data_IF_262554873629
#
_entry.id   IF_262554873629
#
_cell.length_a   1.000
_cell.length_b   1.000
_cell.length_c   1.000
_cell.angle_alpha   90.00
_cell.angle_beta   90.00
_cell.angle_gamma   90.00
#
_symmetry.space_group_name_H-M   'P 1'
#
loop_
_entity.id
_entity.type
_entity.pdbx_description
1 polymer ?
#
# COMPACT_ATOMS: atom_id res chain seq x y z
N UNK A 1 37.40 36.92 19.85
CA UNK A 1 37.32 36.30 18.27
C UNK A 1 35.98 36.11 17.66
N UNK A 2 35.16 35.58 18.57
CA UNK A 2 33.64 35.16 17.52
C UNK A 2 33.02 36.60 17.38
N UNK A 3 32.90 37.48 18.62
CA UNK A 3 32.67 38.92 18.65
C UNK A 3 32.95 39.25 17.63
N UNK A 4 33.98 39.21 17.52
CA UNK A 4 34.56 40.58 16.13
C UNK A 4 34.33 39.86 14.71
N UNK A 5 34.20 38.63 14.48
CA UNK A 5 34.02 38.14 13.64
C UNK A 5 32.05 38.26 13.34
N UNK A 6 31.60 38.33 14.07
CA UNK A 6 30.35 38.92 14.24
C UNK A 6 30.13 40.48 13.58
N UNK A 7 30.62 40.77 13.70
CA UNK A 7 30.94 42.34 14.33
C UNK A 7 31.13 42.93 12.50
N UNK A 8 32.28 42.20 11.98
CA UNK A 8 32.59 42.64 10.79
C UNK A 8 31.65 42.04 9.42
N UNK A 9 31.04 40.64 9.89
CA UNK A 9 29.76 40.11 8.78
C UNK A 9 28.67 41.46 9.18
N UNK A 10 28.46 41.74 10.23
CA UNK A 10 26.95 42.65 10.38
C UNK A 10 27.23 43.62 9.79
N UNK A 11 28.30 44.15 10.04
CA UNK A 11 29.08 45.62 9.29
C UNK A 11 28.53 45.17 7.78
N UNK A 12 29.33 44.52 6.37
CA UNK A 12 29.38 43.99 5.74
C UNK A 12 28.39 43.45 4.94
N UNK A 13 26.54 43.30 5.48
CA UNK A 13 25.58 42.52 5.73
C UNK A 13 25.03 42.54 4.02
N UNK A 14 25.07 43.79 3.47
CA UNK A 14 24.69 44.77 1.87
C UNK A 14 25.48 43.91 1.15
N UNK A 15 26.59 43.64 1.25
CA UNK A 15 27.31 42.76 0.30
C UNK A 15 27.29 41.40 0.40
N UNK A 16 27.40 40.78 1.73
CA UNK A 16 27.37 39.44 2.19
C UNK A 16 25.58 38.81 2.35
N UNK A 17 24.82 39.67 1.97
CA UNK A 17 23.54 39.00 2.02
C UNK A 17 23.23 37.58 0.97
N UNK A 18 23.85 38.10 -0.38
CA UNK A 18 23.72 37.13 -0.62
C UNK A 18 24.42 35.54 -0.52
N UNK A 19 25.55 36.10 -0.30
CA UNK A 19 26.27 33.94 0.22
C UNK A 19 25.38 34.00 1.25
N UNK A 20 24.86 34.71 2.22
CA UNK A 20 23.79 34.02 3.57
C UNK A 20 22.79 33.65 2.41
N UNK A 21 22.31 33.73 1.58
CA UNK A 21 20.85 33.26 0.91
C UNK A 21 21.55 31.97 0.49
N UNK A 22 22.90 31.82 -0.28
CA UNK A 22 23.36 30.98 -1.16
C UNK A 22 23.52 29.61 -0.41
N UNK A 23 23.63 29.99 1.66
CA UNK A 23 24.35 29.76 2.14
C UNK A 23 22.85 28.19 2.83
N UNK A 24 22.30 29.32 3.40
CA UNK A 24 20.54 28.83 3.64
C UNK A 24 20.63 27.92 2.73
N UNK A 25 20.15 28.46 1.03
CA UNK A 25 19.69 27.29 -0.22
C UNK A 25 20.63 25.81 -0.15
N UNK A 26 21.19 25.92 0.11
CA UNK A 26 22.33 25.19 0.18
C UNK A 26 21.89 24.12 2.01
N UNK A 27 21.80 24.82 2.67
CA UNK A 27 21.27 23.93 3.87
C UNK A 27 19.93 23.19 3.37
N UNK A 28 19.02 23.81 2.84
CA UNK A 28 17.64 23.44 2.70
C UNK A 28 18.19 22.12 1.58
N UNK A 29 18.53 22.23 0.79
CA UNK A 29 18.54 20.85 0.14
C UNK A 29 19.30 20.23 0.87
N UNK A 30 20.49 20.34 1.31
CA UNK A 30 21.48 19.27 2.12
C UNK A 30 20.30 18.53 3.47
N UNK A 31 19.36 19.39 4.61
CA UNK A 31 18.36 19.03 4.93
C UNK A 31 17.01 17.86 3.98
N UNK A 32 16.96 18.25 2.78
CA UNK A 32 15.83 17.26 2.27
C UNK A 32 16.57 16.27 2.08
N UNK A 33 17.90 16.38 1.16
CA UNK A 33 18.40 15.09 1.20
C UNK A 33 18.56 14.04 2.36
N UNK A 34 18.95 14.58 3.37
CA UNK A 34 18.72 13.78 4.93
C UNK A 34 17.99 12.89 5.02
N UNK A 35 16.55 14.09 5.15
CA UNK A 35 14.91 13.29 5.57
C UNK A 35 15.16 12.02 4.36
N UNK A 36 15.14 12.72 3.37
CA UNK A 36 14.69 11.58 2.26
C UNK A 36 15.39 10.52 2.50
N UNK A 37 16.71 10.52 2.27
CA UNK A 37 17.73 8.88 2.91
C UNK A 37 17.16 8.76 4.71
N UNK A 38 16.95 9.34 5.16
CA UNK A 38 16.24 8.67 6.79
C UNK A 38 15.25 7.65 6.80
N UNK A 39 13.81 8.61 5.44
CA UNK A 39 12.76 7.94 5.45
C UNK A 39 12.82 6.62 4.72
N UNK A 40 13.83 6.71 3.65
CA UNK A 40 13.64 5.90 2.84
C UNK A 40 14.99 4.52 3.24
N UNK A 41 15.49 4.75 4.01
CA UNK A 41 16.22 3.59 5.13
C UNK A 41 15.34 3.23 6.32
N UNK A 42 14.57 3.96 6.81
CA UNK A 42 13.36 3.39 7.64
C UNK A 42 12.64 2.64 7.18
N UNK A 43 12.05 2.84 6.10
CA UNK A 43 11.04 2.33 5.31
C UNK A 43 11.45 1.16 5.00
N UNK A 44 12.76 0.75 4.29
CA UNK A 44 13.51 -0.29 4.02
C UNK A 44 13.91 -1.38 4.78
N UNK A 45 14.09 -1.01 6.26
CA UNK A 45 14.05 -1.30 7.52
C UNK A 45 12.72 -2.30 8.33
N UNK A 46 11.95 -1.27 8.03
CA UNK A 46 10.62 -1.74 8.49
C UNK A 46 9.89 -3.00 8.06
N UNK A 47 9.64 -4.07 8.41
CA UNK A 47 9.10 -5.25 8.52
C UNK A 47 7.34 -4.80 7.84
N UNK A 48 7.39 -5.48 6.67
CA UNK A 48 5.80 -4.94 6.08
C UNK A 48 4.90 -5.65 6.39
N UNK A 49 4.60 -6.40 7.97
CA UNK A 49 3.97 -7.30 8.43
C UNK A 49 3.22 -8.06 7.62
N UNK A 50 3.64 -8.95 6.12
CA UNK A 50 3.01 -10.00 5.34
C UNK A 50 4.48 -10.42 4.50
N UNK A 51 3.79 -11.81 4.17
CA UNK A 51 5.04 -12.81 3.32
C UNK A 51 4.19 -12.38 2.27
N UNK A 52 4.97 -12.62 1.08
CA UNK A 52 4.83 -12.83 -0.24
C UNK A 52 5.25 -13.88 -1.11
N UNK A 53 6.03 -14.28 -0.32
CA UNK A 53 6.92 -15.72 -1.17
C UNK A 53 6.29 -16.79 -1.13
N UNK A 54 6.51 -17.46 -2.37
CA UNK A 54 5.92 -18.47 -3.26
C UNK A 54 3.98 -18.33 -3.41
N UNK A 55 3.73 -16.82 -3.50
CA UNK A 55 2.15 -16.21 -3.57
C UNK A 55 2.15 -15.77 -5.08
N UNK A 56 1.50 -16.23 -5.69
CA UNK A 56 0.94 -15.54 -7.27
C UNK A 56 -0.71 -14.98 -7.68
N UNK A 57 -0.08 -13.42 -8.26
CA UNK A 57 -1.74 -12.79 -8.33
C UNK A 57 -1.69 -13.38 -9.53
N UNK A 58 -3.20 -14.21 -9.65
CA UNK A 58 -4.10 -14.58 -10.73
C UNK A 58 -5.07 -13.13 -11.40
N UNK A 59 -5.31 -12.68 -12.67
CA UNK A 59 -5.99 -11.70 -12.04
C UNK A 59 -6.92 -12.60 -13.73
N UNK A 60 -8.63 -12.08 -12.87
CA UNK A 60 -9.71 -12.85 -13.75
C UNK A 60 -10.17 -11.69 -14.41
N UNK A 61 -10.13 -11.63 -15.79
CA UNK A 61 -11.08 -10.54 -16.56
C UNK A 61 -12.20 -11.23 -17.32
N UNK A 62 -13.34 -10.85 -17.61
CA UNK A 62 -13.97 -10.94 -18.58
C UNK A 62 -13.83 -10.46 -19.99
N UNK A 63 -13.92 -11.39 -21.04
CA UNK A 63 -13.86 -11.28 -22.42
C UNK A 63 -14.81 -10.25 -22.81
N UNK A 64 -13.83 -9.35 -23.44
CA UNK A 64 -14.34 -8.15 -24.12
C UNK A 64 -15.52 -8.45 -25.25
N UNK A 65 -16.80 -7.43 -25.85
CA UNK A 65 -17.66 -8.00 -26.75
C UNK A 65 -17.20 -8.06 -28.02
N UNK A 66 -15.98 -7.29 -28.35
CA UNK A 66 -15.21 -7.62 -29.30
C UNK A 66 -14.86 -8.90 -29.38
N UNK A 67 -13.99 -9.63 -28.54
CA UNK A 67 -14.22 -10.67 -28.79
C UNK A 67 -15.05 -11.80 -29.33
N UNK A 68 -14.42 -13.12 -30.40
CA UNK A 68 -15.28 -13.98 -30.72
C UNK A 68 -15.63 -15.01 -30.09
N UNK A 69 -15.09 -15.22 -28.65
CA UNK A 69 -15.66 -16.08 -27.76
C UNK A 69 -16.32 -15.34 -26.59
N UNK A 70 -16.66 -14.05 -26.36
CA UNK A 70 -17.77 -13.19 -26.05
C UNK A 70 -18.85 -13.96 -25.47
N UNK A 71 -18.97 -14.06 -24.27
CA UNK A 71 -20.12 -14.85 -24.15
C UNK A 71 -21.03 -13.17 -23.16
N UNK A 72 -22.45 -13.12 -23.28
CA UNK A 72 -23.52 -12.31 -22.80
C UNK A 72 -23.97 -12.78 -21.89
N UNK A 73 -24.27 -12.27 -20.73
CA UNK A 73 -24.73 -12.99 -19.82
C UNK A 73 -25.75 -12.31 -19.66
N UNK A 74 -26.50 -11.41 -19.72
CA UNK A 74 -27.56 -10.59 -19.70
C UNK A 74 -27.35 -9.62 -18.39
N UNK A 75 -28.11 -8.62 -18.03
CA UNK A 75 -27.42 -7.26 -16.81
C UNK A 75 -27.86 -8.22 -15.80
N UNK A 76 -28.77 -9.06 -15.30
CA UNK A 76 -29.37 -10.12 -14.04
C UNK A 76 -28.80 -11.32 -13.71
N UNK A 77 -27.63 -11.62 -14.61
CA UNK A 77 -26.83 -13.01 -14.31
C UNK A 77 -25.95 -12.85 -13.44
N UNK A 78 -26.16 -14.17 -12.57
CA UNK A 78 -25.40 -14.93 -11.20
C UNK A 78 -24.28 -15.62 -12.03
N UNK A 79 -24.39 -15.92 -13.40
CA UNK A 79 -23.25 -16.87 -13.92
C UNK A 79 -22.03 -16.36 -13.79
N UNK A 80 -22.05 -15.12 -14.20
CA UNK A 80 -20.16 -15.02 -13.78
C UNK A 80 -19.72 -14.94 -12.65
N UNK A 81 -20.62 -14.99 -11.76
CA UNK A 81 -20.25 -15.22 -9.96
C UNK A 81 -20.36 -16.95 -10.01
N UNK A 82 -20.99 -17.43 -10.08
CA UNK A 82 -21.05 -19.15 -10.18
C UNK A 82 -19.87 -19.10 -11.14
N UNK A 83 -19.27 -19.21 -11.93
CA UNK A 83 -18.12 -19.38 -13.05
C UNK A 83 -16.49 -18.80 -12.04
N UNK A 84 -17.03 -17.50 -11.46
CA UNK A 84 -15.85 -17.16 -10.53
C UNK A 84 -15.22 -17.98 -9.50
N UNK A 85 -16.46 -18.59 -9.10
CA UNK A 85 -15.97 -20.18 -7.86
C UNK A 85 -15.61 -20.95 -8.15
N UNK A 86 -16.46 -21.57 -9.53
CA UNK A 86 -15.74 -22.68 -10.16
C UNK A 86 -14.79 -22.37 -10.59
N UNK A 87 -14.12 -21.38 -10.89
CA UNK A 87 -12.59 -21.10 -10.88
C UNK A 87 -11.78 -21.37 -9.68
N UNK A 88 -11.92 -20.38 -8.88
CA UNK A 88 -11.24 -21.25 -7.57
C UNK A 88 -11.41 -22.22 -7.11
N UNK A 89 -12.66 -22.76 -7.15
CA UNK A 89 -12.53 -24.28 -6.68
C UNK A 89 -11.37 -25.13 -7.50
N UNK A 90 -11.53 -24.97 -8.68
CA UNK A 90 -10.56 -25.35 -9.88
C UNK A 90 -8.97 -25.14 -9.26
N UNK A 91 -8.75 -24.49 -9.18
CA UNK A 91 -7.40 -23.77 -8.55
C UNK A 91 -7.14 -24.31 -7.50
N UNK A 92 -8.18 -24.52 -6.32
CA UNK A 92 -7.68 -25.16 -4.81
C UNK A 92 -7.60 -26.44 -4.76
N UNK A 93 -7.87 -27.23 -6.35
CA UNK A 93 -7.71 -28.85 -5.97
C UNK A 93 -6.59 -29.41 -6.66
N UNK A 94 -5.78 -28.26 -7.70
CA UNK A 94 -4.09 -28.27 -8.27
C UNK A 94 -3.30 -28.97 -7.07
N UNK A 95 -2.44 -29.90 -7.23
CA UNK A 95 -1.97 -30.55 -6.10
C UNK A 95 -0.32 -29.45 -6.09
N UNK A 96 -0.03 -29.12 -6.33
CA UNK A 96 0.62 -27.62 -6.02
C UNK A 96 0.34 -26.87 -5.37
N UNK A 97 -1.07 -26.20 -5.32
CA UNK A 97 -1.73 -25.20 -4.63
C UNK A 97 -2.21 -25.50 -3.38
N UNK A 98 -1.46 -24.63 -2.00
CA UNK A 98 -1.87 -24.70 -0.59
C UNK A 98 -3.15 -23.75 -0.32
N UNK A 99 -3.24 -23.02 -0.73
CA UNK A 99 -4.37 -21.95 -0.11
C UNK A 99 -4.82 -20.99 -1.79
N UNK A 100 -5.93 -20.76 -1.56
CA UNK A 100 -6.66 -20.20 -2.60
C UNK A 100 -7.35 -18.68 -1.83
N UNK A 101 -7.09 -17.63 -1.97
CA UNK A 101 -7.68 -16.36 -1.36
C UNK A 101 -8.04 -15.70 -2.92
N UNK A 102 -9.04 -14.82 -2.93
CA UNK A 102 -10.16 -13.58 -3.46
C UNK A 102 -9.70 -12.10 -2.73
N UNK A 103 -9.56 -10.94 -3.24
CA UNK A 103 -10.09 -9.99 -2.75
C UNK A 103 -9.97 -8.82 -4.73
N UNK A 104 -10.83 -7.56 -4.03
CA UNK A 104 -10.52 -6.37 -4.70
C UNK A 104 -9.87 -5.61 -4.49
N UNK A 105 -8.55 -5.65 -5.43
CA UNK A 105 -7.67 -4.68 -5.65
C UNK A 105 -7.03 -4.56 -3.66
N UNK A 106 -7.17 -5.29 -3.51
CA UNK A 106 -6.52 -5.66 -1.95
C UNK A 106 -5.61 -6.55 -1.52
N UNK A 107 -4.54 -6.68 -2.78
CA UNK A 107 -3.17 -7.50 -2.53
C UNK A 107 -2.20 -6.40 -2.26
N UNK A 108 -1.20 -7.22 -1.52
CA UNK A 108 0.28 -6.20 -1.74
C UNK A 108 0.69 -5.65 -2.98
N UNK A 109 1.18 -4.48 -2.69
CA UNK A 109 2.09 -3.27 -3.25
C UNK A 109 0.50 -2.97 -4.43
N UNK A 110 -0.60 -3.29 -3.89
CA UNK A 110 -1.75 -2.72 -5.19
C UNK A 110 -1.45 -1.57 -5.07
N UNK A 111 -1.36 -0.75 -6.26
CA UNK A 111 -1.87 1.04 -6.23
C UNK A 111 -2.90 1.79 -6.22
N UNK A 112 -4.27 1.01 -6.15
CA UNK A 112 -5.04 1.07 -5.91
C UNK A 112 -5.57 0.67 -4.36
N UNK A 113 -6.57 2.00 -3.96
CA UNK A 113 -7.18 2.13 -2.79
C UNK A 113 -8.35 2.23 -2.31
N UNK A 114 -9.32 1.38 -1.65
CA UNK A 114 -10.72 2.19 -1.47
C UNK A 114 -10.65 2.32 0.05
N UNK A 115 -11.57 4.36 0.14
CA UNK A 115 -11.65 4.59 0.97
C UNK A 115 -12.76 4.64 1.28
N UNK A 116 -13.51 4.74 2.51
CA UNK A 116 -14.95 4.72 3.03
C UNK A 116 -15.26 5.58 4.52
N UNK A 117 -16.11 6.50 4.53
CA UNK A 117 -16.20 7.03 5.63
C UNK A 117 -17.02 6.52 6.92
N UNK A 118 -16.61 6.36 7.56
CA UNK A 118 -17.44 6.25 8.79
C UNK A 118 -17.70 6.67 9.53
N UNK A 119 -18.99 7.02 10.31
CA UNK A 119 -19.99 8.12 11.28
C UNK A 119 -20.01 7.44 12.22
N UNK A 120 -19.83 7.85 13.75
CA UNK A 120 -20.28 7.11 14.32
C UNK A 120 -20.22 8.37 15.70
N UNK A 121 -21.25 8.72 16.06
CA UNK A 121 -21.81 10.06 16.59
C UNK A 121 -21.68 11.15 16.13
N UNK A 122 -20.53 12.19 16.45
CA UNK A 122 -20.44 13.15 15.95
C UNK A 122 -19.37 13.31 15.14
N UNK A 123 -18.26 11.83 15.33
CA UNK A 123 -17.09 11.80 14.73
C UNK A 123 -16.89 10.69 13.46
N UNK A 124 -16.42 11.44 12.36
CA UNK A 124 -16.26 10.98 10.88
C UNK A 124 -14.78 10.07 11.06
N UNK A 125 -14.92 9.51 10.95
CA UNK A 125 -13.19 8.34 10.37
C UNK A 125 -13.65 7.85 8.56
N UNK A 126 -12.02 8.43 8.33
CA UNK A 126 -11.88 7.95 6.59
C UNK A 126 -11.09 6.38 6.65
N UNK A 127 -11.75 5.24 6.65
CA UNK A 127 -11.19 4.16 6.77
C UNK A 127 -10.64 3.55 5.31
N UNK A 128 -9.62 3.09 5.14
CA UNK A 128 -8.83 2.40 4.00
C UNK A 128 -10.14 1.05 4.38
N UNK A 129 -10.14 0.72 3.56
CA UNK A 129 -11.22 -0.47 3.25
C UNK A 129 -10.68 -1.55 2.41
N UNK A 130 -10.62 -3.05 2.71
CA UNK A 130 -10.02 -4.31 1.86
C UNK A 130 -11.19 -5.14 1.94
N UNK A 131 -11.61 -5.77 0.89
CA UNK A 131 -12.74 -6.73 0.70
C UNK A 131 -11.69 -7.74 0.23
N UNK A 132 -11.58 -8.98 1.25
CA UNK A 132 -10.65 -9.79 1.26
C UNK A 132 -11.57 -10.91 1.79
N UNK A 133 -11.17 -12.18 1.22
CA UNK A 133 -11.63 -13.54 1.63
C UNK A 133 -10.66 -13.95 2.67
N UNK A 134 -11.35 -14.84 3.40
CA UNK A 134 -10.47 -15.04 4.70
C UNK A 134 -9.30 -16.04 4.75
N UNK A 135 -9.22 -16.64 3.84
CA UNK A 135 -7.52 -17.11 3.47
C UNK A 135 -6.78 -16.31 2.99
N UNK A 136 -6.61 -14.93 2.78
CA UNK A 136 -6.23 -13.91 3.01
C UNK A 136 -5.04 -13.64 3.77
N UNK A 137 -5.66 -13.53 5.52
CA UNK A 137 -4.89 -13.80 6.44
C UNK A 137 -3.31 -14.48 6.59
N UNK A 138 -3.99 -16.04 6.42
CA UNK A 138 -3.28 -17.37 5.79
C UNK A 138 -2.05 -16.91 5.07
N UNK A 139 -2.31 -16.47 3.85
CA UNK A 139 -1.59 -16.37 2.62
C UNK A 139 -0.47 -15.80 2.43
N UNK A 140 -0.49 -14.48 3.03
CA UNK A 140 0.16 -13.15 3.51
C UNK A 140 0.87 -13.58 4.58
N UNK A 141 0.17 -14.49 5.88
CA UNK A 141 1.00 -14.80 7.03
C UNK A 141 0.13 -13.44 8.03
N UNK A 142 -0.09 -12.42 8.26
CA UNK A 142 -0.63 -11.83 8.48
C UNK A 142 -0.87 -11.88 10.25
N UNK A 143 0.10 -11.29 11.00
CA UNK A 143 -0.15 -11.26 12.59
C UNK A 143 -0.71 -10.12 13.27
N UNK A 144 -1.44 -10.53 13.39
CA UNK A 144 -2.01 -9.42 14.64
C UNK A 144 -1.34 -8.91 15.59
N UNK A 145 -1.71 -6.97 16.05
CA UNK A 145 -0.50 -7.11 16.53
C UNK A 145 -0.44 -7.40 18.61
N UNK A 146 -1.85 -8.23 18.97
CA UNK A 146 -1.55 -8.84 20.23
C UNK A 146 -1.57 -10.48 20.22
N UNK A 147 -0.46 -10.95 19.00
CA UNK A 147 -0.20 -12.20 18.99
C UNK A 147 -0.60 -13.49 19.16
N UNK A 148 -2.20 -13.12 18.80
CA UNK A 148 -3.04 -13.68 17.90
C UNK A 148 -2.67 -14.79 16.56
N UNK A 149 -3.28 -15.97 16.37
CA UNK A 149 -2.97 -16.55 15.27
C UNK A 149 -4.00 -15.65 13.98
N UNK A 150 -3.05 -16.26 12.88
CA UNK A 150 -3.66 -15.42 11.60
C UNK A 150 -4.89 -16.20 11.30
N UNK A 151 -5.04 -17.41 11.67
CA UNK A 151 -6.37 -18.25 11.80
C UNK A 151 -7.57 -17.62 12.82
N UNK A 152 -7.47 -16.74 13.73
CA UNK A 152 -8.36 -16.55 14.34
C UNK A 152 -9.08 -14.83 14.03
N UNK A 153 -8.22 -14.18 13.05
CA UNK A 153 -8.88 -13.04 12.22
C UNK A 153 -9.35 -13.73 10.78
N UNK A 154 -9.16 -14.89 10.50
CA UNK A 154 -10.07 -15.19 9.62
C UNK A 154 -11.71 -15.86 9.70
N UNK A 155 -11.50 -15.50 10.97
CA UNK A 155 -12.98 -16.10 11.59
C UNK A 155 -13.84 -15.21 12.23
N UNK A 156 -13.20 -13.57 12.19
CA UNK A 156 -14.01 -12.45 12.59
C UNK A 156 -14.69 -11.73 11.31
#
# INVERSE_FOLDING_TARGET
MIKHLFKIIWNQRSGNGWIILELFLVFILLWYIVDFFTVLGVTATTPNGFEIKDTYLVKLSVRQPDNPKHFNYGEASEEPGKNFFRIIDRIRQHPNVEEVGFGKWSYPYCSSSMFNSYTHDSTSLQCQVYEVSPEYFTIFKIKPENGDSSADLSKA
#
